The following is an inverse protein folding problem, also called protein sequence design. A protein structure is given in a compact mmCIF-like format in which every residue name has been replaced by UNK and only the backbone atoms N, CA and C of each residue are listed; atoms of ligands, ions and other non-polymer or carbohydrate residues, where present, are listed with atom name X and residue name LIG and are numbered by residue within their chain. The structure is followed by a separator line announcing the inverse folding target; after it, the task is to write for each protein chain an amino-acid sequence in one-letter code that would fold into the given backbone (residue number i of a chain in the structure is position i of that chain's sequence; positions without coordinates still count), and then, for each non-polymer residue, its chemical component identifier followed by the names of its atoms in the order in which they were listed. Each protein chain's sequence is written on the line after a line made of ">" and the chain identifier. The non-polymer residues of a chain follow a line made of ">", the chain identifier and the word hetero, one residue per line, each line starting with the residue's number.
data_IF_177824390447
#
_entry.id   IF_177824390447
#
_cell.length_a   1.000
_cell.length_b   1.000
_cell.length_c   1.000
_cell.angle_alpha   90.00
_cell.angle_beta   90.00
_cell.angle_gamma   90.00
#
_symmetry.space_group_name_H-M   'P 1'
#
loop_
_entity.id
_entity.type
_entity.pdbx_description
1 polymer ?
#
# COMPACT_ATOMS: atom_id res chain seq x y z
N UNK A 1 2.89 7.54 26.39
CA UNK A 1 1.81 7.09 24.89
C UNK A 1 1.53 8.66 24.28
N UNK A 2 1.96 9.03 23.14
CA UNK A 2 2.03 10.35 22.72
C UNK A 2 -0.01 10.35 22.46
N UNK A 3 -0.56 11.29 22.42
CA UNK A 3 -1.89 11.32 22.60
C UNK A 3 -2.17 12.70 21.53
N UNK A 4 -1.42 13.47 20.81
CA UNK A 4 -0.86 14.63 20.07
C UNK A 4 -1.15 14.21 18.82
N UNK A 5 0.26 13.08 18.89
CA UNK A 5 0.34 12.92 16.99
C UNK A 5 -0.37 11.52 16.53
N UNK A 6 -0.82 10.66 17.90
CA UNK A 6 -2.05 9.46 17.90
C UNK A 6 -3.09 9.32 17.80
N UNK A 7 -3.35 8.71 16.93
CA UNK A 7 -4.88 8.65 17.51
C UNK A 7 -5.35 7.66 18.85
N UNK A 8 -6.71 7.44 18.97
CA UNK A 8 -7.11 6.49 19.70
C UNK A 8 -6.95 4.66 19.68
N UNK A 9 -6.30 4.46 18.56
CA UNK A 9 -6.26 2.71 18.19
C UNK A 9 -4.52 3.15 18.29
N UNK A 10 -4.94 2.30 19.13
CA UNK A 10 -3.15 1.50 20.04
C UNK A 10 -3.69 0.08 19.96
N UNK A 11 -2.46 -0.62 19.35
CA UNK A 11 -2.74 -2.20 19.28
C UNK A 11 -1.29 -2.50 19.15
N UNK A 12 -1.34 -3.97 19.98
CA UNK A 12 0.05 -4.48 20.30
C UNK A 12 0.09 -5.81 19.27
N UNK A 13 1.49 -6.18 18.29
CA UNK A 13 1.11 -7.80 17.55
C UNK A 13 2.75 -7.85 18.05
N UNK A 14 2.19 -9.58 18.88
CA UNK A 14 3.68 -9.87 18.85
C UNK A 14 4.84 -10.10 17.07
N UNK A 15 6.26 -9.92 17.37
CA UNK A 15 7.17 -9.82 16.89
C UNK A 15 7.46 -11.51 16.50
N UNK A 16 7.38 -11.56 15.12
CA UNK A 16 7.58 -12.78 14.53
C UNK A 16 9.47 -13.04 14.20
N UNK A 17 9.91 -11.72 14.57
CA UNK A 17 11.41 -11.75 14.47
C UNK A 17 12.10 -10.76 15.55
N UNK A 18 13.44 -11.12 15.90
CA UNK A 18 13.67 -10.16 16.94
C UNK A 18 14.93 -9.21 15.87
N UNK A 19 15.03 -8.75 15.03
CA UNK A 19 15.67 -8.33 13.94
C UNK A 19 15.42 -7.25 13.11
N UNK A 20 13.86 -6.95 13.15
CA UNK A 20 13.15 -6.35 12.52
C UNK A 20 11.91 -6.34 12.81
N UNK A 21 11.22 -5.05 12.41
CA UNK A 21 9.97 -4.87 12.70
C UNK A 21 8.69 -5.61 12.05
N UNK A 22 9.29 -7.09 12.03
CA UNK A 22 8.32 -8.31 11.55
C UNK A 22 7.16 -8.99 12.73
N UNK A 23 5.81 -8.63 11.68
CA UNK A 23 4.53 -9.86 12.60
C UNK A 23 3.77 -10.19 11.13
N UNK A 24 3.05 -10.86 11.95
CA UNK A 24 2.01 -11.73 10.75
C UNK A 24 0.40 -11.12 11.04
N UNK A 25 0.51 -10.20 9.64
CA UNK A 25 -0.59 -9.67 9.00
C UNK A 25 -1.90 -11.49 8.65
N UNK A 26 -3.10 -11.00 8.90
CA UNK A 26 -3.94 -12.09 9.02
C UNK A 26 -4.24 -11.84 7.34
N UNK A 27 -4.46 -10.77 6.55
CA UNK A 27 -4.71 -10.89 4.98
C UNK A 27 -4.72 -9.21 4.32
N UNK A 28 -4.95 -9.18 3.41
CA UNK A 28 -5.27 -7.70 2.92
C UNK A 28 -6.35 -7.40 1.99
N UNK A 29 -6.80 -6.32 1.63
CA UNK A 29 -7.79 -6.63 0.55
C UNK A 29 -8.19 -5.31 -0.21
N UNK A 30 -8.90 -5.14 -1.31
CA UNK A 30 -9.02 -3.79 -1.87
C UNK A 30 -10.33 -3.39 -2.99
N UNK A 31 -11.43 -2.60 -2.11
CA UNK A 31 -12.63 -2.68 -1.92
C UNK A 31 -13.08 -4.03 -1.40
N UNK A 32 -14.14 -5.11 -1.97
CA UNK A 32 -14.68 -6.00 -1.82
C UNK A 32 -13.71 -7.42 -1.57
N UNK A 33 -12.92 -7.21 -2.39
CA UNK A 33 -11.44 -8.13 -2.90
C UNK A 33 -11.01 -8.68 -2.02
N UNK A 34 -10.82 -9.73 -1.17
CA UNK A 34 -9.99 -9.87 -0.09
C UNK A 34 -8.99 -11.06 -0.18
N UNK A 35 -7.61 -10.97 0.37
CA UNK A 35 -6.49 -12.05 0.30
C UNK A 35 -6.37 -12.02 1.05
N UNK A 36 -6.83 -14.00 1.95
CA UNK A 36 -6.36 -14.82 2.76
C UNK A 36 -5.88 -16.15 2.59
N UNK A 37 -4.97 -16.62 3.52
CA UNK A 37 -5.14 -16.49 4.96
C UNK A 37 -3.13 -16.10 5.22
N UNK A 38 -3.21 -15.07 5.94
CA UNK A 38 -1.51 -14.80 6.68
C UNK A 38 -0.68 -14.17 6.04
N UNK A 39 0.19 -13.17 6.03
CA UNK A 39 1.04 -12.82 5.23
C UNK A 39 2.49 -12.58 5.88
N UNK A 40 3.21 -13.25 6.65
CA UNK A 40 4.78 -12.21 7.36
C UNK A 40 4.76 -11.07 6.73
N UNK A 41 4.88 -9.61 7.54
CA UNK A 41 5.45 -8.28 7.03
C UNK A 41 5.57 -7.77 7.65
N UNK A 42 7.15 -6.55 7.35
CA UNK A 42 7.51 -5.26 8.05
C UNK A 42 6.96 -3.96 8.01
N UNK A 43 6.82 -3.96 9.55
CA UNK A 43 6.64 -1.80 8.87
C UNK A 43 7.89 -1.27 9.11
N UNK A 44 8.38 -0.47 7.80
CA UNK A 44 9.75 0.05 7.68
C UNK A 44 9.12 1.50 7.19
N UNK A 45 9.46 2.55 8.53
CA UNK A 45 9.40 3.91 7.45
C UNK A 45 10.94 4.63 6.74
N UNK A 46 11.58 3.58 6.60
CA UNK A 46 12.38 3.74 5.93
C UNK A 46 12.24 3.57 4.50
N UNK A 47 11.21 2.86 3.86
CA UNK A 47 10.51 2.70 2.57
C UNK A 47 9.63 3.07 2.35
N UNK A 48 9.93 3.76 0.58
CA UNK A 48 9.22 4.64 0.55
C UNK A 48 7.73 4.55 -0.08
N UNK A 49 7.29 2.83 -0.47
CA UNK A 49 6.56 2.59 -1.11
C UNK A 49 5.48 1.08 -0.18
N UNK A 50 4.48 0.92 -0.55
CA UNK A 50 4.01 -0.46 0.31
C UNK A 50 4.58 -1.29 -0.39
N UNK A 51 5.01 -2.59 -0.72
CA UNK A 51 6.09 -3.40 -1.36
C UNK A 51 5.56 -4.77 -1.06
N UNK A 52 5.82 -5.88 -1.62
CA UNK A 52 5.39 -7.21 -1.65
C UNK A 52 5.85 -8.24 -2.52
N UNK A 53 5.64 -9.65 -2.47
CA UNK A 53 5.86 -10.26 -3.36
C UNK A 53 5.22 -10.11 -4.47
N UNK A 54 5.48 -10.43 -6.25
CA UNK A 54 5.16 -9.49 -7.25
C UNK A 54 3.42 -10.11 -7.85
N UNK A 55 3.56 -11.75 -7.45
CA UNK A 55 2.37 -12.54 -7.22
C UNK A 55 1.30 -11.64 -6.19
N UNK A 56 1.23 -10.84 -5.39
CA UNK A 56 0.59 -10.38 -4.37
C UNK A 56 0.25 -8.95 -4.89
N UNK A 57 1.01 -8.59 -5.48
CA UNK A 57 0.81 -6.82 -6.09
C UNK A 57 0.21 -6.71 -7.23
N UNK A 58 0.33 -7.73 -8.09
CA UNK A 58 -0.62 -8.21 -9.41
C UNK A 58 -1.44 -8.40 -9.08
N UNK A 59 -1.88 -8.91 -8.09
CA UNK A 59 -3.42 -9.19 -7.80
C UNK A 59 -4.15 -8.01 -7.37
N UNK A 60 -3.26 -7.19 -7.06
CA UNK A 60 -3.83 -5.78 -6.29
C UNK A 60 -4.15 -4.95 -7.77
N UNK A 61 -3.05 -4.91 -8.01
CA UNK A 61 -2.56 -4.25 -9.73
C UNK A 61 -4.47 -4.58 -10.28
N UNK A 62 -4.74 -6.01 -10.52
CA UNK A 62 -5.13 -6.50 -11.77
C UNK A 62 -6.87 -5.83 -11.33
N UNK A 63 -7.05 -5.92 -9.69
CA UNK A 63 -8.08 -5.44 -9.07
C UNK A 63 -8.65 -4.21 -8.98
N UNK A 64 -7.80 -2.68 -9.21
CA UNK A 64 -8.10 -1.56 -9.20
C UNK A 64 -7.55 -1.37 -11.05
N UNK A 65 -6.77 -2.19 -11.88
CA UNK A 65 -7.03 -1.83 -12.85
C UNK A 65 -5.34 -1.49 -13.63
N UNK A 66 -4.67 -1.51 -12.48
CA UNK A 66 -3.50 -0.88 -12.54
C UNK A 66 -2.61 -2.07 -13.83
N UNK A 67 -1.30 -1.56 -14.30
CA UNK A 67 -0.64 -2.12 -14.97
C UNK A 67 0.84 -1.54 -14.40
N UNK A 68 1.46 -2.60 -14.35
CA UNK A 68 2.96 -2.79 -14.46
C UNK A 68 3.64 -2.12 -15.31
N UNK A 69 4.52 -1.22 -14.84
CA UNK A 69 5.79 -0.36 -15.70
C UNK A 69 7.41 -1.35 -15.36
N UNK A 70 7.90 -2.45 -16.61
CA UNK A 70 9.02 -2.97 -15.73
C UNK A 70 9.98 -1.73 -15.75
N UNK A 71 10.47 -0.60 -16.32
CA UNK A 71 11.11 0.43 -16.41
C UNK A 71 11.46 0.78 -14.87
N UNK A 72 10.70 1.10 -14.15
CA UNK A 72 10.69 1.42 -12.97
C UNK A 72 10.08 0.61 -11.82
N UNK A 73 9.77 -0.54 -12.03
CA UNK A 73 9.50 -1.98 -11.17
C UNK A 73 8.31 -1.54 -9.82
N UNK A 74 7.35 -0.59 -10.83
CA UNK A 74 5.99 0.33 -10.45
C UNK A 74 4.43 -0.24 -11.03
N UNK A 75 3.72 -0.02 -10.11
CA UNK A 75 2.78 0.13 -11.02
C UNK A 75 1.94 1.38 -11.41
N UNK A 76 1.59 1.80 -12.31
CA UNK A 76 0.45 2.79 -13.06
C UNK A 76 -0.49 2.82 -12.97
N UNK A 77 -1.78 3.77 -12.72
CA UNK A 77 -3.00 3.94 -13.32
C UNK A 77 -3.03 5.51 -13.61
N UNK A 78 -4.57 6.15 -14.16
CA UNK A 78 -4.53 7.18 -15.12
C UNK A 78 -5.21 7.92 -13.07
N UNK A 79 -4.23 9.00 -13.27
CA UNK A 79 -4.74 10.19 -12.02
C UNK A 79 -5.83 10.21 -11.47
N UNK A 80 -7.41 10.07 -12.27
CA UNK A 80 -8.26 10.33 -11.93
C UNK A 80 -9.26 9.10 -11.43
N UNK A 81 -8.59 7.95 -11.52
CA UNK A 81 -9.23 6.80 -11.50
C UNK A 81 -9.47 6.53 -10.10
N UNK A 82 -10.91 6.53 -9.91
CA UNK A 82 -11.62 6.11 -8.71
C UNK A 82 -10.76 4.73 -8.17
N UNK A 83 -10.39 4.84 -6.69
CA UNK A 83 -9.75 3.76 -6.29
C UNK A 83 -10.84 3.29 -5.13
N UNK A 84 -10.75 2.40 -4.87
CA UNK A 84 -11.41 1.53 -3.43
C UNK A 84 -9.98 2.02 -2.31
N UNK A 85 -10.92 1.97 -1.15
CA UNK A 85 -9.63 1.71 -0.30
C UNK A 85 -9.03 0.21 -0.29
N UNK A 86 -7.09 0.58 0.22
CA UNK A 86 -6.97 -0.85 0.91
C UNK A 86 -6.84 -0.98 1.75
N UNK A 87 -7.60 -2.30 2.18
CA UNK A 87 -7.42 -2.94 3.87
C UNK A 87 -6.40 -3.50 3.99
N UNK A 88 -5.84 -3.66 5.73
CA UNK A 88 -4.53 -4.51 6.10
C UNK A 88 -5.31 -4.91 7.46
N UNK A 89 -5.38 -6.29 7.51
CA UNK A 89 -6.07 -6.81 8.64
C UNK A 89 -5.09 -7.27 9.49
N UNK A 90 -5.18 -6.73 10.51
CA UNK A 90 -3.61 -6.79 11.74
C UNK A 90 -4.84 -7.54 12.62
N UNK A 91 -4.49 -8.45 13.49
CA UNK A 91 -5.48 -9.02 15.27
C UNK A 91 -6.61 -8.76 14.71
N UNK A 92 -7.07 -8.35 15.68
CA UNK A 92 -8.99 -7.84 15.75
C UNK A 92 -8.89 -6.38 14.73
N UNK A 93 -7.99 -5.95 14.42
CA UNK A 93 -8.44 -4.51 13.88
C UNK A 93 -8.23 -4.34 12.24
N UNK A 94 -9.05 -3.48 11.77
CA UNK A 94 -8.74 -3.37 10.09
C UNK A 94 -8.21 -2.05 10.22
N UNK A 95 -6.94 -1.59 9.48
CA UNK A 95 -6.10 -0.02 8.94
C UNK A 95 -6.58 -0.11 7.74
N UNK A 96 -7.61 1.01 7.50
CA UNK A 96 -7.86 1.62 6.08
C UNK A 96 -7.11 2.00 5.25
N UNK A 97 -6.54 2.33 3.97
CA UNK A 97 -6.12 3.54 4.03
C UNK A 97 -6.21 4.11 2.48
N UNK A 98 -6.70 4.51 2.48
CA UNK A 98 -7.10 6.07 1.67
C UNK A 98 -6.81 5.98 0.10
N UNK A 99 -6.74 5.73 -1.09
CA UNK A 99 -6.35 5.96 -2.23
C UNK A 99 -5.16 6.93 -2.25
N UNK A 100 -5.41 8.20 -1.66
CA UNK A 100 -4.82 9.47 -1.60
C UNK A 100 -3.74 9.47 -1.25
N UNK A 101 -3.59 8.37 -0.01
CA UNK A 101 -2.16 7.61 0.58
C UNK A 101 -1.16 6.54 0.28
N UNK A 102 -1.78 5.77 -0.88
CA UNK A 102 -1.11 5.11 -1.82
C UNK A 102 -1.03 5.06 -3.30
N UNK A 103 -1.60 6.37 -3.49
CA UNK A 103 -1.44 7.00 -5.01
C UNK A 103 -0.16 8.19 -4.86
N UNK A 104 0.80 8.51 -5.87
CA UNK A 104 1.35 9.29 -6.01
C UNK A 104 1.64 10.01 -7.63
N UNK A 105 1.76 11.45 -7.53
CA UNK A 105 1.24 11.36 -9.11
C UNK A 105 2.84 11.96 -9.30
N UNK A 106 3.15 11.00 -10.37
CA UNK A 106 4.44 10.88 -10.90
C UNK A 106 4.50 11.31 -12.42
N UNK A 107 5.55 12.84 -12.64
CA UNK A 107 5.56 13.05 -13.91
C UNK A 107 7.02 12.03 -14.68
N UNK A 108 6.40 10.83 -15.49
CA UNK A 108 7.28 10.06 -15.84
C UNK A 108 8.27 10.59 -17.32
N UNK A 109 9.22 10.58 -16.99
CA UNK A 109 10.32 11.55 -18.22
C UNK A 109 9.82 11.13 -19.70
N UNK A 110 8.73 10.13 -20.35
CA UNK A 110 8.86 9.59 -21.37
C UNK A 110 7.74 10.62 -22.00
N UNK A 111 7.16 11.00 -21.32
CA UNK A 111 5.54 11.81 -22.54
C UNK A 111 6.11 13.27 -21.84
N UNK A 112 5.97 13.36 -23.53
CA UNK A 112 6.34 14.81 -23.79
C UNK A 112 5.34 15.89 -23.04
N UNK A 113 6.28 17.05 -22.13
CA UNK A 113 5.29 18.00 -21.42
C UNK A 113 4.41 18.57 -22.36
N UNK A 114 3.18 18.70 -22.16
CA UNK A 114 2.82 20.45 -22.14
C UNK A 114 3.20 21.71 -21.95
N UNK A 115 4.57 21.75 -22.69
CA UNK A 115 4.57 23.11 -22.40
C UNK A 115 3.09 24.13 -22.28
N UNK A 116 2.65 24.73 -21.02
CA UNK A 116 2.87 26.37 -21.16
C UNK A 116 2.69 27.05 -19.67
N UNK A 117 3.66 27.85 -19.53
CA UNK A 117 3.66 28.83 -18.80
C UNK A 117 2.12 29.43 -18.18
N UNK A 118 1.63 29.46 -17.21
CA UNK A 118 1.42 31.02 -16.23
C UNK A 118 1.83 30.39 -14.78
#
# INVERSE_FOLDING_TARGET
>A
MDTEHCGPVIAYEPLSSAIHWTFIMKGFGVGNAVRPPSFEVITDTGTSFIGGPKSQTDWIAKKVGAKYLEKYRLYHIPCDAKLPYFHIYIGSKTYSIEPANYLIEVSLEDQCKSSDKI
#
